data_IF_545136839414
#
_entry.id   IF_545136839414
#
_cell.length_a   1.000
_cell.length_b   1.000
_cell.length_c   1.000
_cell.angle_alpha   90.00
_cell.angle_beta   90.00
_cell.angle_gamma   90.00
#
_symmetry.space_group_name_H-M   'P 1'
#
loop_
_entity.id
_entity.type
_entity.pdbx_description
1 polymer ?
#
# COMPACT_ATOMS: atom_id res chain seq x y z
N UNK A 1 -8.43 15.56 1.94
CA UNK A 1 -8.35 14.19 2.33
C UNK A 1 -8.34 14.76 3.70
N UNK A 2 -9.49 13.96 4.18
CA UNK A 2 -10.13 13.77 5.61
C UNK A 2 -9.38 13.02 6.62
N UNK A 3 -9.01 11.32 5.93
CA UNK A 3 -8.20 10.24 6.04
C UNK A 3 -7.63 9.78 5.63
N UNK A 4 -6.39 9.19 5.54
CA UNK A 4 -5.68 8.53 4.60
C UNK A 4 -5.18 7.47 5.55
N UNK A 5 -5.18 6.21 4.38
CA UNK A 5 -4.49 4.90 5.36
C UNK A 5 -3.36 4.19 3.95
N UNK A 6 -2.51 4.06 4.38
CA UNK A 6 -1.52 3.02 3.50
C UNK A 6 -0.42 2.09 4.43
N UNK A 7 0.12 0.91 3.82
CA UNK A 7 0.70 -0.14 4.01
C UNK A 7 2.10 0.42 3.40
N UNK A 8 2.80 0.17 4.71
CA UNK A 8 4.54 0.28 4.96
C UNK A 8 5.18 -0.80 3.67
N UNK A 9 4.46 -1.81 3.62
CA UNK A 9 5.28 -2.57 3.03
C UNK A 9 4.99 -2.45 1.18
N UNK A 10 4.15 -1.35 0.30
CA UNK A 10 4.21 -1.41 -0.49
C UNK A 10 5.10 0.22 -0.69
N UNK A 11 5.87 0.22 -0.42
CA UNK A 11 6.54 1.77 0.62
C UNK A 11 7.92 0.89 0.65
N UNK A 12 8.26 -0.01 0.32
CA UNK A 12 9.78 -0.77 0.66
C UNK A 12 9.81 -0.74 1.86
N UNK A 13 9.11 -0.59 2.78
CA UNK A 13 8.77 -0.91 3.79
C UNK A 13 8.73 -1.81 4.59
N UNK A 14 9.04 -2.36 5.83
CA UNK A 14 8.53 -3.97 6.58
C UNK A 14 7.14 -4.22 6.51
N UNK A 15 6.97 -5.58 6.63
CA UNK A 15 5.23 -5.93 6.85
C UNK A 15 4.94 -6.01 7.99
N UNK A 16 3.81 -6.06 8.56
CA UNK A 16 3.21 -5.73 9.99
C UNK A 16 2.97 -4.03 10.46
N UNK A 17 3.23 -3.27 9.22
CA UNK A 17 2.96 -1.92 10.08
C UNK A 17 2.10 -0.89 8.60
N UNK A 18 1.37 -0.15 9.28
CA UNK A 18 0.58 1.19 8.37
C UNK A 18 0.84 2.36 8.75
N UNK A 19 0.23 3.39 8.29
CA UNK A 19 -0.19 4.39 9.03
C UNK A 19 -1.44 4.94 8.28
N UNK A 20 -2.24 5.47 9.78
CA UNK A 20 -3.63 6.20 9.46
C UNK A 20 -3.05 7.51 9.63
N UNK A 21 -3.60 8.36 8.97
CA UNK A 21 -3.66 9.84 8.61
C UNK A 21 -5.14 9.99 9.04
N UNK A 22 -5.18 10.99 10.15
CA UNK A 22 -6.57 12.10 10.25
C UNK A 22 -6.19 13.08 10.22
N UNK A 23 -7.41 14.22 10.02
CA UNK A 23 -7.54 15.67 10.41
C UNK A 23 -7.39 15.72 12.12
N UNK A 24 -6.76 16.47 12.98
CA UNK A 24 -6.67 16.00 14.30
C UNK A 24 -8.11 16.34 14.66
N UNK A 25 -8.99 17.38 14.47
CA UNK A 25 -10.36 18.06 14.72
C UNK A 25 -11.37 16.74 14.31
N UNK A 26 -10.95 15.56 13.66
CA UNK A 26 -11.76 14.52 13.43
C UNK A 26 -11.69 13.37 13.91
N UNK A 27 -9.99 13.17 14.19
CA UNK A 27 -9.31 12.00 15.34
C UNK A 27 -10.11 12.70 16.46
N UNK A 28 -9.98 13.89 17.28
CA UNK A 28 -10.71 14.12 18.16
C UNK A 28 -11.89 13.34 18.80
N UNK A 29 -12.38 13.50 17.67
CA UNK A 29 -14.18 12.87 17.73
C UNK A 29 -14.60 11.54 17.14
N UNK A 30 -13.23 10.93 16.53
CA UNK A 30 -13.43 9.36 16.16
C UNK A 30 -13.74 8.43 17.46
N UNK A 31 -14.36 7.83 17.62
CA UNK A 31 -14.30 6.73 18.48
C UNK A 31 -13.53 5.52 18.57
N UNK A 32 -12.80 5.28 19.68
CA UNK A 32 -11.18 4.39 19.45
C UNK A 32 -12.16 3.49 19.25
N UNK A 33 -11.50 2.37 18.11
CA UNK A 33 -11.23 0.89 17.87
C UNK A 33 -11.44 0.34 18.99
N UNK A 34 -9.74 0.40 19.41
CA UNK A 34 -8.79 -1.38 20.27
C UNK A 34 -8.89 0.20 21.64
N UNK A 35 -8.99 -0.20 22.82
CA UNK A 35 -8.47 0.16 23.57
C UNK A 35 -7.18 -1.12 24.73
N UNK A 36 -6.60 -0.22 25.49
CA UNK A 36 -6.02 -1.38 26.32
C UNK A 36 -4.70 -0.64 27.17
N UNK A 37 -3.51 -1.25 27.41
CA UNK A 37 -2.36 -0.80 27.96
C UNK A 37 -1.91 -0.08 26.85
N UNK A 38 -0.94 1.13 27.14
CA UNK A 38 -1.06 2.38 26.10
C UNK A 38 -1.64 3.28 25.68
N UNK A 39 -2.90 3.08 26.31
CA UNK A 39 -4.18 3.70 25.42
C UNK A 39 -5.17 4.71 26.44
N UNK A 40 -4.70 3.77 27.58
CA UNK A 40 -5.36 5.05 28.92
C UNK A 40 -4.51 5.66 30.00
N UNK A 41 -4.90 6.81 30.61
CA UNK A 41 -4.39 7.58 31.23
C UNK A 41 -4.40 6.99 32.52
N UNK A 42 -5.84 6.58 33.10
CA UNK A 42 -6.13 5.90 33.90
C UNK A 42 -7.52 5.05 33.87
N UNK A 43 -7.16 3.92 34.93
CA UNK A 43 -8.76 3.08 34.72
C UNK A 43 -9.13 2.63 36.40
N UNK A 44 -10.67 2.62 36.46
CA UNK A 44 -11.27 1.85 38.10
C UNK A 44 -12.33 0.84 36.65
N UNK A 45 -12.71 -0.14 38.01
CA UNK A 45 -13.60 -1.11 37.69
C UNK A 45 -15.02 -0.60 36.67
N UNK A 46 -14.96 0.60 36.58
CA UNK A 46 -16.52 1.38 36.22
C UNK A 46 -16.04 2.43 34.97
N UNK A 47 -14.70 3.06 35.41
CA UNK A 47 -14.64 4.55 34.55
C UNK A 47 -13.14 4.14 33.60
N UNK A 48 -13.04 5.14 32.83
CA UNK A 48 -11.32 4.82 32.37
C UNK A 48 -11.64 6.70 32.01
N UNK A 49 -10.25 7.06 31.40
CA UNK A 49 -10.02 8.19 31.22
C UNK A 49 -9.07 8.10 29.82
N UNK A 50 -8.87 8.35 28.63
CA UNK A 50 -8.14 7.98 27.79
C UNK A 50 -6.51 8.82 27.43
N UNK A 51 -6.02 8.30 27.03
CA UNK A 51 -4.68 9.52 26.85
C UNK A 51 -5.36 10.38 25.32
N UNK A 52 -4.48 11.26 24.93
CA UNK A 52 -4.54 12.52 24.32
C UNK A 52 -4.20 11.64 22.23
N UNK A 53 -4.56 11.97 21.33
CA UNK A 53 -3.97 11.41 20.28
C UNK A 53 -2.64 11.82 20.14
N UNK A 54 -1.53 10.90 19.58
CA UNK A 54 -2.41 9.79 18.88
C UNK A 54 -2.50 8.50 19.62
N UNK A 55 -1.95 8.53 21.18
CA UNK A 55 -1.89 7.00 22.05
C UNK A 55 -2.88 6.74 21.88
N UNK A 56 -4.07 7.38 22.13
CA UNK A 56 -5.49 6.42 22.66
C UNK A 56 -6.08 5.83 21.25
N UNK A 57 -5.39 5.69 20.10
CA UNK A 57 -5.39 4.98 19.25
C UNK A 57 -4.41 3.43 19.15
N UNK A 58 -3.19 3.67 19.49
CA UNK A 58 -2.14 2.87 19.95
C UNK A 58 -2.12 1.48 20.99
N UNK A 59 -3.12 0.64 20.89
CA UNK A 59 -3.51 -0.21 22.04
C UNK A 59 -2.77 -1.26 22.03
N UNK A 60 -1.85 -1.59 23.19
CA UNK A 60 -0.71 -2.49 23.29
C UNK A 60 0.31 -2.19 23.03
N UNK A 61 1.75 -2.98 22.76
CA UNK A 61 2.80 -3.16 22.36
C UNK A 61 2.64 -2.61 20.92
N UNK A 62 3.74 -1.87 20.24
CA UNK A 62 3.54 -1.09 18.62
C UNK A 62 4.66 -2.16 18.09
N UNK A 63 4.29 -2.13 16.99
CA UNK A 63 5.31 -2.67 16.28
C UNK A 63 6.94 -1.87 15.72
N UNK A 64 7.38 -1.74 17.40
CA UNK A 64 8.89 -0.87 17.07
C UNK A 64 9.82 -1.19 15.68
N UNK A 65 10.14 -2.29 15.45
CA UNK A 65 11.12 -2.82 14.72
C UNK A 65 10.33 -1.72 12.94
N UNK A 66 8.71 -2.70 13.03
CA UNK A 66 7.84 -1.79 11.71
C UNK A 66 8.38 -0.37 11.71
N UNK A 67 7.77 0.38 12.73
CA UNK A 67 8.11 1.50 12.87
C UNK A 67 9.17 1.97 12.44
N UNK A 68 10.60 1.92 12.99
CA UNK A 68 12.11 1.95 12.33
C UNK A 68 12.08 2.13 11.31
N UNK A 69 11.80 0.69 11.06
CA UNK A 69 11.83 0.11 9.18
C UNK A 69 11.33 1.28 8.36
N UNK A 70 10.02 1.71 8.70
CA UNK A 70 9.24 2.31 7.80
C UNK A 70 9.55 3.83 7.84
N UNK A 71 10.38 4.15 8.59
CA UNK A 71 11.40 5.68 9.02
C UNK A 71 12.14 5.13 7.91
N UNK A 72 12.94 4.71 7.85
CA UNK A 72 14.16 4.12 6.57
C UNK A 72 13.74 4.04 5.56
N UNK A 73 12.54 3.26 5.33
CA UNK A 73 11.96 3.63 3.97
C UNK A 73 11.48 4.63 3.43
N UNK A 74 10.63 5.66 4.06
CA UNK A 74 10.13 6.96 3.36
C UNK A 74 11.93 7.95 3.63
N UNK A 75 12.68 7.50 4.20
CA UNK A 75 13.85 8.39 4.38
C UNK A 75 14.89 8.39 2.63
N UNK A 76 14.32 6.86 2.42
CA UNK A 76 14.93 6.43 0.96
C UNK A 76 14.23 6.95 -0.19
N UNK A 77 13.33 6.67 -0.10
CA UNK A 77 11.99 7.34 -1.11
C UNK A 77 11.86 9.14 -1.12
N UNK A 78 12.12 9.78 -0.36
CA UNK A 78 12.36 11.06 -0.44
C UNK A 78 13.10 11.62 -1.23
N UNK A 79 14.63 10.60 -1.43
CA UNK A 79 15.59 11.01 -2.33
C UNK A 79 15.24 10.87 -3.37
N UNK A 80 14.21 9.93 -3.80
CA UNK A 80 14.16 9.61 -5.38
C UNK A 80 12.73 9.39 -5.59
N UNK A 81 11.51 10.49 -4.70
CA UNK A 81 10.57 10.41 -5.17
C UNK A 81 9.69 11.08 -6.19
N UNK A 82 10.34 12.38 -6.68
CA UNK A 82 10.52 12.97 -7.74
C UNK A 82 10.31 12.05 -8.71
N UNK A 83 11.71 11.22 -9.13
CA UNK A 83 12.07 10.79 -10.42
C UNK A 83 11.17 9.52 -10.39
N UNK A 84 10.08 9.47 -9.50
CA UNK A 84 9.95 7.92 -9.90
C UNK A 84 8.02 8.08 -10.70
N UNK A 85 7.41 9.16 -10.72
CA UNK A 85 6.27 9.57 -11.92
C UNK A 85 6.76 9.18 -13.32
N UNK A 86 7.78 9.45 -13.61
CA UNK A 86 8.23 9.92 -15.35
C UNK A 86 8.98 7.98 -15.18
N UNK A 87 9.74 7.52 -14.36
CA UNK A 87 10.40 6.35 -14.11
C UNK A 87 8.87 5.33 -14.76
N UNK A 88 8.31 5.24 -13.74
CA UNK A 88 6.75 4.55 -13.80
C UNK A 88 5.88 4.60 -15.14
N UNK A 89 6.10 5.69 -15.81
CA UNK A 89 5.37 6.31 -17.27
C UNK A 89 6.33 5.82 -18.29
N UNK A 90 7.76 5.80 -18.34
CA UNK A 90 8.77 5.11 -19.18
C UNK A 90 8.10 3.43 -19.59
N UNK A 91 8.24 2.66 -18.17
CA UNK A 91 8.03 1.28 -17.87
C UNK A 91 6.14 0.96 -18.23
N UNK A 92 5.84 1.60 -18.04
CA UNK A 92 3.99 1.59 -18.83
C UNK A 92 3.63 1.83 -20.10
N UNK A 93 4.88 2.95 -20.97
CA UNK A 93 4.62 3.02 -22.10
C UNK A 93 5.19 1.89 -23.08
N UNK A 94 6.58 1.32 -22.49
CA UNK A 94 7.14 0.36 -22.90
C UNK A 94 6.37 -0.63 -23.08
N UNK A 95 5.83 -1.25 -21.95
CA UNK A 95 4.90 -2.52 -21.65
C UNK A 95 3.90 -2.21 -22.76
N UNK A 96 3.06 -1.35 -23.10
CA UNK A 96 1.85 -0.79 -23.72
C UNK A 96 2.31 -1.39 -25.22
N UNK A 97 3.29 -0.72 -25.64
CA UNK A 97 4.04 -1.23 -26.85
C UNK A 97 3.95 -2.15 -27.35
N UNK A 98 4.79 -3.17 -25.95
CA UNK A 98 4.71 -4.70 -26.30
C UNK A 98 3.56 -5.24 -26.40
N UNK A 99 2.81 -5.17 -25.79
CA UNK A 99 1.60 -5.84 -25.25
C UNK A 99 0.15 -5.35 -26.33
N UNK A 100 0.45 -4.31 -27.20
CA UNK A 100 -0.35 -4.01 -28.34
C UNK A 100 0.40 -5.23 -29.42
N UNK A 101 1.37 -5.86 -29.44
CA UNK A 101 1.75 -6.86 -30.62
C UNK A 101 1.19 -7.97 -30.48
N UNK A 102 0.44 -8.69 -29.23
CA UNK A 102 -0.06 -9.70 -28.95
C UNK A 102 -1.16 -9.47 -28.68
N UNK A 103 -2.00 -10.76 -28.69
CA UNK A 103 -3.56 -11.39 -28.35
C UNK A 103 -3.72 -11.54 -27.58
N UNK A 104 -3.26 -10.38 -26.59
CA UNK A 104 -4.15 -10.12 -25.24
C UNK A 104 -4.26 -8.47 -24.86
N UNK A 105 -5.10 -8.41 -23.85
CA UNK A 105 -5.77 -6.83 -23.95
C UNK A 105 -5.79 -6.23 -22.59
N UNK A 106 -5.44 -4.67 -22.97
CA UNK A 106 -4.97 -4.43 -21.20
C UNK A 106 -6.56 -3.75 -20.53
N UNK A 107 -6.40 -3.96 -19.35
CA UNK A 107 -7.92 -3.95 -18.48
C UNK A 107 -7.74 -2.03 -18.04
N UNK A 108 -7.93 -1.32 -18.28
CA UNK A 108 -7.93 0.21 -17.96
C UNK A 108 -7.47 0.75 -19.02
N UNK A 109 -7.31 2.17 -19.05
CA UNK A 109 -7.00 3.39 -19.84
C UNK A 109 -5.74 2.58 -21.06
N UNK A 110 -5.92 3.19 -22.65
CA UNK A 110 -5.08 2.57 -23.51
C UNK A 110 -3.79 3.76 -23.16
N UNK A 111 -3.38 4.41 -22.64
CA UNK A 111 -3.11 6.09 -22.91
C UNK A 111 -1.87 5.67 -21.49
N UNK A 112 -0.80 5.12 -21.18
CA UNK A 112 0.11 4.77 -20.76
C UNK A 112 0.06 6.10 -19.31
N UNK A 113 -0.20 7.21 -20.34
CA UNK A 113 -0.05 8.78 -18.87
C UNK A 113 -1.09 8.44 -18.07
N UNK A 114 -2.57 7.25 -18.45
CA UNK A 114 -3.14 7.24 -17.75
C UNK A 114 -3.42 6.57 -16.56
N UNK A 115 -2.31 5.57 -16.08
CA UNK A 115 -2.53 4.54 -15.53
C UNK A 115 -1.14 4.71 -14.92
N UNK A 116 -1.67 4.02 -13.34
CA UNK A 116 -0.52 4.15 -12.73
C UNK A 116 0.58 3.09 -12.45
N UNK A 117 1.41 2.22 -11.59
CA UNK A 117 2.72 1.50 -11.86
C UNK A 117 2.05 0.11 -12.10
N UNK A 118 0.73 -0.15 -12.13
CA UNK A 118 0.24 -1.85 -12.49
C UNK A 118 -0.77 -1.37 -13.78
N UNK A 119 0.19 -2.63 -14.31
CA UNK A 119 -0.86 -2.74 -15.97
C UNK A 119 -1.62 -4.15 -15.76
N UNK A 120 -3.01 -4.47 -15.56
CA UNK A 120 -3.49 -5.33 -15.65
C UNK A 120 -3.82 -5.67 -17.23
N UNK A 121 -3.45 -6.68 -17.42
CA UNK A 121 -4.16 -7.25 -18.79
C UNK A 121 -5.35 -9.02 -18.35
N UNK A 122 -5.28 -9.60 -19.97
CA UNK A 122 -5.62 -10.42 -20.10
C UNK A 122 -6.43 -11.14 -21.43
N UNK A 123 -6.08 -12.31 -21.32
CA UNK A 123 -6.54 -13.65 -22.98
C UNK A 123 -7.67 -13.78 -23.17
N UNK A 124 -8.62 -13.33 -24.13
CA UNK A 124 -9.60 -14.26 -24.50
C UNK A 124 -9.12 -15.96 -24.66
N UNK A 125 -8.23 -16.49 -24.57
CA UNK A 125 -7.49 -17.50 -25.33
C UNK A 125 -7.39 -18.27 -24.01
N UNK A 126 -6.89 -17.14 -23.11
CA UNK A 126 -5.98 -18.56 -21.97
C UNK A 126 -6.63 -18.01 -20.59
N UNK A 127 -6.46 -18.36 -19.39
CA UNK A 127 -7.02 -18.14 -17.53
C UNK A 127 -5.45 -17.20 -17.79
N UNK A 128 -6.25 -16.52 -16.77
CA UNK A 128 -4.89 -15.89 -15.76
C UNK A 128 -3.72 -16.08 -15.28
N UNK A 129 -4.69 -17.58 -14.56
CA UNK A 129 -3.79 -18.05 -13.92
C UNK A 129 -2.15 -18.96 -14.31
N UNK A 130 -3.13 -19.30 -15.93
CA UNK A 130 -2.13 -19.92 -17.14
C UNK A 130 -1.09 -19.15 -17.37
N UNK A 131 -1.21 -18.00 -17.97
CA UNK A 131 -0.59 -16.84 -17.92
C UNK A 131 0.60 -16.88 -17.17
N UNK A 132 0.07 -16.67 -15.65
CA UNK A 132 0.91 -16.57 -14.52
C UNK A 132 2.19 -17.60 -14.45
N UNK A 133 1.69 -19.04 -14.31
CA UNK A 133 2.48 -20.06 -14.29
C UNK A 133 3.29 -19.77 -15.34
N UNK A 134 3.11 -19.78 -16.85
CA UNK A 134 3.68 -19.70 -17.79
C UNK A 134 5.02 -18.60 -17.42
N UNK A 135 4.86 -17.57 -17.60
CA UNK A 135 5.42 -16.21 -17.17
C UNK A 135 6.75 -16.59 -15.65
N UNK A 136 6.21 -17.47 -14.81
CA UNK A 136 6.97 -17.58 -13.82
C UNK A 136 7.88 -18.86 -14.41
N UNK A 137 7.37 -20.52 -14.82
CA UNK A 137 8.34 -21.11 -14.76
C UNK A 137 9.16 -21.10 -16.27
N UNK A 138 8.74 -20.44 -17.22
CA UNK A 138 9.58 -20.11 -18.37
C UNK A 138 10.45 -19.12 -18.71
N UNK A 139 10.05 -17.98 -17.77
CA UNK A 139 10.85 -16.78 -18.21
C UNK A 139 11.50 -16.02 -16.49
N UNK A 140 10.77 -16.60 -15.32
CA UNK A 140 11.22 -15.90 -14.31
C UNK A 140 10.50 -14.80 -14.02
N UNK A 141 9.45 -14.89 -14.67
CA UNK A 141 8.60 -13.03 -14.28
C UNK A 141 7.32 -13.58 -13.48
N UNK A 142 7.59 -12.95 -12.51
CA UNK A 142 6.91 -12.81 -11.10
C UNK A 142 5.73 -11.98 -11.73
N UNK A 143 4.53 -12.25 -11.75
CA UNK A 143 3.02 -11.57 -11.97
C UNK A 143 2.22 -12.42 -10.98
N UNK A 144 0.61 -11.42 -10.83
CA UNK A 144 -0.20 -12.00 -10.09
C UNK A 144 -1.26 -12.13 -10.54
N UNK A 145 -1.78 -13.34 -10.60
CA UNK A 145 -2.95 -13.44 -11.21
C UNK A 145 -4.51 -13.43 -9.89
N UNK A 146 -5.20 -12.87 -10.32
CA UNK A 146 -6.38 -13.11 -9.70
C UNK A 146 -7.38 -14.27 -9.83
N UNK A 147 -8.16 -14.49 -8.92
CA UNK A 147 -9.27 -15.56 -8.96
C UNK A 147 -10.56 -15.44 -9.58
#
# INVERSE_FOLDING_TARGET
>A
IDFLAFSGHKMLGPSGIGVLYGKKALLEKLPVFMTGGGTVRWTTYNQHKLLPLPEKFEAGLQNYAGIIGLGAAIDFLEKIIDQIPEHEFELNQLLTEEIRKLPIKILGPENPRERGSIVSFYSDKMSSHQIALMLDEISNIAVRSGQ
#
